data_IF_641990214680
#
_entry.id   IF_641990214680
#
_cell.length_a   1.000
_cell.length_b   1.000
_cell.length_c   1.000
_cell.angle_alpha   90.00
_cell.angle_beta   90.00
_cell.angle_gamma   90.00
#
_symmetry.space_group_name_H-M   'P 1'
#
loop_
_entity.id
_entity.type
_entity.pdbx_description
1 polymer ?
#
# COMPACT_ATOMS: atom_id res chain seq x y z
N UNK A 1 19.85 -14.85 12.69
CA UNK A 1 20.44 -13.53 13.28
C UNK A 1 21.48 -12.35 12.15
N UNK A 2 20.28 -11.86 11.58
CA UNK A 2 21.19 -11.35 10.40
C UNK A 2 22.38 -10.03 10.75
N UNK A 3 23.41 -10.33 10.52
CA UNK A 3 24.57 -9.44 10.96
C UNK A 3 24.82 -8.30 9.61
N UNK A 4 24.58 -7.26 9.79
CA UNK A 4 24.74 -6.40 9.03
C UNK A 4 24.10 -5.06 9.03
N UNK A 5 23.34 -4.82 9.51
CA UNK A 5 22.48 -3.39 9.86
C UNK A 5 23.77 -2.41 10.62
N UNK A 6 24.81 -2.20 10.32
CA UNK A 6 25.24 -0.75 10.87
C UNK A 6 24.11 0.16 10.72
N UNK A 7 24.27 0.88 11.66
CA UNK A 7 23.39 2.17 11.42
C UNK A 7 23.75 3.28 10.93
N UNK A 8 24.37 3.25 9.75
CA UNK A 8 24.77 4.32 9.07
C UNK A 8 23.39 4.87 8.47
N UNK A 9 22.73 5.87 9.31
CA UNK A 9 21.51 6.43 8.74
C UNK A 9 20.74 6.67 7.87
N UNK A 10 19.65 5.78 7.70
CA UNK A 10 18.55 5.55 6.23
C UNK A 10 17.95 7.07 6.83
N UNK A 11 17.98 8.21 6.83
CA UNK A 11 17.16 9.77 7.01
C UNK A 11 16.40 9.30 6.00
N UNK A 12 15.88 8.46 4.77
CA UNK A 12 15.01 8.37 3.86
C UNK A 12 14.21 7.60 3.98
N UNK A 13 13.97 7.11 4.96
CA UNK A 13 12.94 4.98 5.03
C UNK A 13 11.18 6.24 5.43
N UNK A 14 10.44 5.88 4.24
CA UNK A 14 9.64 6.51 4.48
C UNK A 14 8.63 5.62 5.25
N UNK A 15 9.08 6.39 6.68
CA UNK A 15 8.04 5.44 7.93
C UNK A 15 7.29 6.71 8.44
N UNK A 16 6.47 7.55 7.53
CA UNK A 16 6.00 8.70 7.68
C UNK A 16 4.60 7.71 7.75
N UNK A 17 3.93 7.42 8.91
CA UNK A 17 2.56 6.49 9.11
C UNK A 17 2.09 8.14 9.31
N UNK A 18 1.13 8.43 8.14
CA UNK A 18 -0.19 9.73 8.49
C UNK A 18 -0.57 9.75 9.86
N UNK A 19 -0.28 10.57 10.51
CA UNK A 19 -1.04 10.67 11.66
C UNK A 19 -2.25 11.65 10.71
N UNK A 20 -3.41 11.57 10.54
CA UNK A 20 -4.74 11.94 10.38
C UNK A 20 -5.66 11.65 11.15
N UNK A 21 -7.10 12.19 11.53
CA UNK A 21 -7.87 11.74 12.24
C UNK A 21 -9.04 11.71 11.53
N UNK A 22 -8.95 10.83 10.39
CA UNK A 22 -10.13 10.54 9.22
C UNK A 22 -10.13 8.96 9.32
N UNK A 23 -10.92 8.05 9.82
CA UNK A 23 -11.10 7.10 9.46
C UNK A 23 -11.22 6.45 7.96
N UNK A 24 -10.27 6.82 7.27
CA UNK A 24 -10.45 6.30 5.62
C UNK A 24 -10.29 4.99 5.39
N UNK A 25 -10.95 4.22 5.98
CA UNK A 25 -11.45 3.27 6.25
C UNK A 25 -12.52 2.15 6.90
N UNK A 26 -12.97 1.40 6.40
CA UNK A 26 -14.28 0.40 6.68
C UNK A 26 -13.93 -1.17 6.70
N UNK A 27 -14.59 -1.58 7.67
CA UNK A 27 -14.41 -3.13 7.89
C UNK A 27 -16.05 -3.52 6.82
N UNK A 28 -15.84 -4.52 5.90
CA UNK A 28 -16.62 -4.61 4.52
C UNK A 28 -16.74 -6.56 4.76
N UNK A 29 -17.54 -7.13 4.86
CA UNK A 29 -17.70 -8.40 4.66
C UNK A 29 -17.55 -8.61 3.72
N UNK A 30 -17.73 -9.72 2.37
CA UNK A 30 -18.08 -9.83 1.24
C UNK A 30 -19.38 -10.55 1.29
N UNK A 31 -20.00 -10.21 0.26
CA UNK A 31 -21.20 -11.37 0.01
C UNK A 31 -20.82 -12.40 -0.56
N UNK A 32 -21.40 -13.74 -0.67
CA UNK A 32 -21.57 -14.82 -0.58
C UNK A 32 -21.04 -15.23 -2.12
N UNK A 33 -19.84 -15.66 -2.74
CA UNK A 33 -19.14 -15.84 -4.38
C UNK A 33 -18.39 -14.76 -4.31
N UNK A 34 -18.15 -13.65 -3.27
CA UNK A 34 -16.91 -12.50 -3.70
C UNK A 34 -15.70 -12.87 -3.07
N UNK A 35 -14.63 -13.02 -3.60
CA UNK A 35 -13.43 -12.86 -2.99
C UNK A 35 -12.78 -11.52 -3.05
N UNK A 36 -12.07 -11.32 -1.69
CA UNK A 36 -10.94 -10.18 -1.55
C UNK A 36 -10.27 -9.84 -2.99
N UNK A 37 -9.89 -11.02 -3.95
CA UNK A 37 -9.23 -11.29 -4.83
C UNK A 37 -9.71 -11.23 -6.52
N UNK A 38 -11.00 -10.44 -6.50
CA UNK A 38 -11.43 -10.48 -7.62
C UNK A 38 -11.51 -9.03 -7.98
N UNK A 39 -11.95 -8.92 -9.37
CA UNK A 39 -11.96 -7.79 -10.08
C UNK A 39 -12.44 -6.72 -9.07
N UNK A 40 -11.58 -5.83 -8.39
CA UNK A 40 -11.92 -4.28 -7.93
C UNK A 40 -12.41 -3.08 -8.51
N UNK A 41 -13.66 -2.68 -8.44
CA UNK A 41 -13.98 -1.38 -9.45
C UNK A 41 -15.00 -0.98 -8.59
N UNK A 42 -14.52 -0.31 -7.47
CA UNK A 42 -15.53 0.37 -6.40
C UNK A 42 -15.53 1.74 -6.15
N UNK A 43 -14.11 2.46 -6.69
CA UNK A 43 -13.65 3.50 -5.94
C UNK A 43 -12.61 3.51 -4.80
N UNK A 44 -12.71 2.12 -3.95
CA UNK A 44 -12.20 1.40 -2.59
C UNK A 44 -11.05 0.86 -2.67
N UNK A 45 -10.26 0.42 -2.26
CA UNK A 45 -8.93 -0.36 -1.91
C UNK A 45 -9.23 -1.48 -0.89
N UNK A 46 -9.73 -2.93 -1.11
CA UNK A 46 -9.77 -3.82 0.14
C UNK A 46 -8.42 -4.11 0.01
N UNK A 47 -8.22 -4.63 1.89
CA UNK A 47 -6.92 -4.91 2.52
C UNK A 47 -7.90 -5.62 3.65
N UNK A 48 -7.01 -6.87 3.81
CA UNK A 48 -7.46 -7.59 5.27
C UNK A 48 -6.79 -6.32 6.62
N UNK A 49 -8.41 -6.83 7.04
CA UNK A 49 -8.79 -6.01 8.32
C UNK A 49 -7.16 -5.74 9.74
N UNK A 50 -6.96 -7.41 9.40
CA UNK A 50 -5.09 -7.88 10.39
C UNK A 50 -4.10 -6.89 10.46
N UNK A 51 -4.41 -6.23 8.72
CA UNK A 51 -2.74 -5.40 8.42
C UNK A 51 -3.06 -4.18 8.75
N UNK A 52 -4.50 -3.55 9.41
CA UNK A 52 -5.17 -2.04 9.79
C UNK A 52 -4.79 -2.41 11.86
N UNK A 53 -5.91 -3.70 11.84
CA UNK A 53 -5.58 -3.43 13.15
C UNK A 53 -4.82 -4.39 14.11
N UNK A 54 -3.82 -5.18 13.28
CA UNK A 54 -2.91 -5.56 14.18
C UNK A 54 -1.15 -5.08 14.00
N UNK A 55 -1.39 -5.22 12.56
CA UNK A 55 0.35 -4.69 11.84
C UNK A 55 0.09 -3.08 12.19
N UNK A 56 -1.01 -2.44 12.24
CA UNK A 56 -0.76 -0.76 12.36
C UNK A 56 -0.38 -0.34 11.06
N UNK A 57 -1.06 -1.36 10.34
CA UNK A 57 -0.56 -0.10 8.69
C UNK A 57 -1.54 0.62 7.81
N UNK A 58 -1.20 1.36 8.02
CA UNK A 58 -1.86 2.56 7.53
C UNK A 58 -1.18 3.20 6.51
N UNK A 59 -1.28 2.74 5.67
CA UNK A 59 -0.88 3.24 4.11
C UNK A 59 -1.53 4.25 3.39
N UNK A 60 -0.60 5.46 3.65
CA UNK A 60 -1.62 6.36 2.26
C UNK A 60 -1.05 5.72 1.49
N UNK A 61 -1.47 4.88 0.10
CA UNK A 61 -1.24 4.80 -1.14
C UNK A 61 -1.09 5.77 -2.17
N UNK A 62 0.09 6.14 -2.45
CA UNK A 62 0.20 7.33 -3.55
C UNK A 62 -0.68 6.95 -4.56
N UNK A 63 -1.06 8.59 -5.08
CA UNK A 63 -1.59 8.66 -6.29
C UNK A 63 -1.08 7.57 -7.59
N UNK A 64 0.16 7.25 -7.63
CA UNK A 64 0.11 6.15 -8.75
C UNK A 64 0.30 5.07 -8.32
N UNK A 65 0.74 4.40 -7.06
CA UNK A 65 0.10 3.09 -6.53
C UNK A 65 -1.70 2.93 -7.04
N UNK A 66 -2.61 3.96 -6.46
CA UNK A 66 -4.06 4.04 -6.63
C UNK A 66 -4.27 3.75 -7.93
N UNK A 67 -3.23 4.75 -9.18
CA UNK A 67 -3.78 4.65 -10.38
C UNK A 67 -3.72 3.20 -11.46
N UNK A 68 -2.39 2.66 -10.65
CA UNK A 68 -2.10 1.01 -10.98
C UNK A 68 -2.81 0.45 -10.81
N UNK A 69 -3.25 0.57 -9.10
CA UNK A 69 -4.61 -0.78 -8.60
C UNK A 69 -6.34 -0.27 -9.20
N UNK A 70 -6.19 0.91 -9.89
CA UNK A 70 -7.72 1.38 -10.75
C UNK A 70 -7.48 0.34 -11.99
N UNK A 71 -5.79 0.81 -12.46
CA UNK A 71 -5.96 0.39 -14.26
C UNK A 71 -6.00 -1.25 -14.13
N UNK A 72 -5.52 -2.22 -12.94
CA UNK A 72 -5.41 -3.48 -12.93
C UNK A 72 -6.55 -3.77 -12.20
N UNK A 73 -7.89 -3.20 -12.22
CA UNK A 73 -8.63 -3.73 -11.63
C UNK A 73 -8.32 -4.50 -10.27
N UNK A 74 -7.56 -4.12 -9.46
CA UNK A 74 -6.76 -5.06 -8.63
C UNK A 74 -7.02 -4.71 -7.47
N UNK A 75 -6.53 -5.35 -6.16
CA UNK A 75 -6.43 -4.82 -5.09
C UNK A 75 -4.81 -4.83 -4.76
N UNK A 76 -4.67 -4.19 -3.39
CA UNK A 76 -3.25 -3.91 -2.86
C UNK A 76 -2.78 -5.42 -2.66
N UNK A 77 -3.61 -6.63 -1.91
CA UNK A 77 -3.30 -7.27 -1.33
C UNK A 77 -2.94 -8.54 -2.26
N UNK A 78 -3.67 -8.29 -3.87
CA UNK A 78 -3.39 -9.18 -4.75
C UNK A 78 -1.83 -8.79 -5.58
N UNK A 79 -1.54 -7.76 -5.47
CA UNK A 79 -0.18 -7.18 -6.06
C UNK A 79 1.32 -7.58 -4.52
N UNK A 80 2.04 -8.22 -5.32
CA UNK A 80 3.19 -8.48 -4.58
C UNK A 80 3.58 -7.62 -4.12
N UNK A 81 4.67 -7.63 -2.76
CA UNK A 81 5.26 -6.57 -2.16
C UNK A 81 6.20 -6.01 -2.61
N UNK A 82 6.67 -6.61 -3.62
CA UNK A 82 8.08 -5.97 -4.05
C UNK A 82 7.29 -5.54 -4.91
N UNK A 83 6.48 -5.95 -5.87
CA UNK A 83 5.91 -4.73 -6.99
C UNK A 83 5.30 -4.14 -6.28
N UNK A 84 5.02 -3.47 -4.86
CA UNK A 84 4.47 -2.34 -4.35
C UNK A 84 5.86 -1.84 -4.10
N UNK A 85 6.91 -2.24 -3.59
CA UNK A 85 8.02 -1.55 -3.40
C UNK A 85 8.50 -0.93 -4.94
N UNK A 86 8.58 -1.72 -6.49
CA UNK A 86 8.92 -0.83 -6.95
C UNK A 86 8.67 -0.03 -7.51
N UNK A 87 7.15 0.10 -7.73
CA UNK A 87 5.78 1.38 -7.88
C UNK A 87 6.63 2.54 -7.18
N UNK A 88 6.41 2.40 -5.64
CA UNK A 88 7.33 3.58 -4.80
C UNK A 88 8.65 3.92 -4.74
N UNK A 89 9.35 3.05 -5.42
CA UNK A 89 10.57 3.27 -6.03
C UNK A 89 10.84 4.22 -6.86
N UNK A 90 9.92 3.59 -8.15
CA UNK A 90 9.68 4.27 -9.30
C UNK A 90 9.31 5.46 -9.52
N UNK A 91 8.25 5.76 -8.23
CA UNK A 91 7.92 7.10 -8.07
C UNK A 91 9.17 8.18 -7.73
N UNK A 92 9.88 7.66 -6.75
CA UNK A 92 10.37 8.61 -6.13
C UNK A 92 11.95 8.35 -7.38
N UNK A 93 12.14 8.06 -7.88
CA UNK A 93 13.00 8.20 -9.06
C UNK A 93 12.66 9.00 -10.07
N UNK A 94 11.30 8.60 -10.30
CA UNK A 94 10.69 10.34 -11.59
C UNK A 94 10.54 11.30 -10.71
N UNK A 95 10.40 11.29 -9.52
CA UNK A 95 10.25 12.85 -8.40
C UNK A 95 11.64 13.28 -8.61
N UNK A 96 12.84 12.32 -8.28
CA UNK A 96 14.33 12.79 -8.39
C UNK A 96 14.90 13.33 -9.77
N UNK A 97 14.07 12.32 -10.64
CA UNK A 97 14.38 13.03 -11.83
C UNK A 97 13.31 13.66 -12.52
N UNK A 98 12.76 14.56 -11.73
CA UNK A 98 11.53 15.49 -12.43
C UNK A 98 10.60 15.57 -13.67
N UNK A 99 10.14 14.13 -13.79
CA UNK A 99 9.81 13.72 -15.13
C UNK A 99 8.35 13.17 -14.40
#
# INVERSE_FOLDING_TARGET
>A
MFIGCEASGHKDLFLDVQDLPTEDWEVRIPFRGRRICSSWGWGTIPMYQIAFERFGYRMPFTDLEMAVFRHLRITSSQLHLNSLVFLRAFEKTAEHLRI
#
